data_IF_619436727473
#
_entry.id   IF_619436727473
#
_cell.length_a   1.000
_cell.length_b   1.000
_cell.length_c   1.000
_cell.angle_alpha   90.00
_cell.angle_beta   90.00
_cell.angle_gamma   90.00
#
_symmetry.space_group_name_H-M   'P 1'
#
loop_
_entity.id
_entity.type
_entity.pdbx_description
1 polymer ?
#
# COMPACT_ATOMS: atom_id res chain seq x y z
N UNK A 1 11.45 13.84 -8.44
CA UNK A 1 11.00 14.15 -7.92
C UNK A 1 9.86 12.77 -6.81
N UNK A 2 10.05 12.14 -5.96
CA UNK A 2 9.45 11.60 -4.97
C UNK A 2 7.85 11.66 -4.96
N UNK A 3 7.40 10.73 -5.66
CA UNK A 3 6.16 10.36 -5.72
C UNK A 3 5.44 9.83 -4.48
N UNK A 4 4.41 10.58 -3.65
CA UNK A 4 3.44 10.05 -2.55
C UNK A 4 3.36 8.37 -2.74
N UNK A 5 2.85 7.53 -3.67
CA UNK A 5 3.05 6.41 -3.67
C UNK A 5 3.79 5.51 -3.70
N UNK A 6 5.32 6.18 -3.66
CA UNK A 6 6.75 5.46 -3.36
C UNK A 6 6.79 5.10 -2.15
N UNK A 7 6.39 6.34 -1.37
CA UNK A 7 6.65 6.53 0.51
C UNK A 7 5.77 5.77 0.81
N UNK A 8 4.34 5.90 0.18
CA UNK A 8 3.25 4.82 1.24
C UNK A 8 3.46 3.33 0.82
N UNK A 9 3.99 2.77 -0.42
CA UNK A 9 4.50 1.56 -0.46
C UNK A 9 5.58 0.91 0.52
N UNK A 10 6.68 2.19 0.36
CA UNK A 10 7.58 2.28 1.34
C UNK A 10 7.38 1.78 2.69
N UNK A 11 6.60 2.56 3.46
CA UNK A 11 5.46 2.06 4.37
C UNK A 11 4.86 0.97 4.89
N UNK A 12 3.91 0.58 4.07
CA UNK A 12 3.46 -0.62 3.81
C UNK A 12 4.05 -1.81 3.85
N UNK A 13 5.53 -1.68 3.37
CA UNK A 13 6.00 -2.72 3.21
C UNK A 13 7.18 -3.19 4.58
N UNK A 14 7.85 -2.14 4.81
CA UNK A 14 7.92 -1.51 6.45
C UNK A 14 6.96 -2.50 7.53
N UNK A 15 5.89 -1.82 7.02
CA UNK A 15 4.37 -2.43 8.19
C UNK A 15 4.31 -3.95 8.67
N UNK A 16 4.68 -4.82 7.24
CA UNK A 16 4.63 -6.24 7.04
C UNK A 16 5.77 -6.86 7.96
N UNK A 17 6.70 -5.91 7.32
CA UNK A 17 8.06 -6.31 8.64
C UNK A 17 8.23 -6.30 9.51
N UNK A 18 7.48 -5.27 10.15
CA UNK A 18 7.16 -5.07 11.59
C UNK A 18 6.12 -6.20 12.44
N UNK A 19 4.95 -6.70 11.42
CA UNK A 19 4.00 -7.18 11.63
C UNK A 19 4.51 -8.84 11.90
N UNK A 20 5.41 -9.04 11.49
CA UNK A 20 6.41 -10.71 11.46
C UNK A 20 7.10 -10.15 12.82
N UNK A 21 7.50 -9.01 13.13
CA UNK A 21 8.66 -8.57 14.28
C UNK A 21 7.33 -9.17 15.51
N UNK A 22 6.18 -8.18 15.51
CA UNK A 22 4.93 -8.56 16.33
C UNK A 22 5.27 -10.09 16.81
N UNK A 23 5.08 -10.74 15.53
CA UNK A 23 4.23 -12.17 15.88
C UNK A 23 5.47 -13.29 17.02
N UNK A 24 6.64 -12.86 16.63
CA UNK A 24 8.04 -13.48 17.18
C UNK A 24 8.18 -13.55 18.84
N UNK A 25 7.23 -12.01 19.08
CA UNK A 25 7.10 -11.69 20.60
C UNK A 25 5.78 -12.13 20.95
N UNK A 26 4.74 -12.35 20.57
CA UNK A 26 3.49 -13.07 20.78
C UNK A 26 3.75 -14.03 21.81
N UNK A 27 3.14 -13.97 23.23
CA UNK A 27 3.41 -15.02 24.11
C UNK A 27 4.20 -14.38 25.21
N UNK A 28 4.96 -13.45 24.93
CA UNK A 28 6.14 -13.22 25.97
C UNK A 28 5.87 -11.33 25.63
N UNK A 29 5.86 -10.41 25.05
CA UNK A 29 5.61 -8.95 25.40
C UNK A 29 4.60 -8.23 24.20
N UNK A 30 3.76 -8.96 22.91
CA UNK A 30 2.88 -9.17 22.24
C UNK A 30 1.54 -9.92 22.48
N UNK A 31 0.17 -9.87 22.30
CA UNK A 31 -0.92 -10.51 21.92
C UNK A 31 -0.72 -10.62 20.30
N UNK A 32 -2.03 -11.83 20.32
CA UNK A 32 -2.78 -11.58 19.32
C UNK A 32 -3.43 -10.85 18.37
N UNK A 33 -3.90 -10.31 19.35
CA UNK A 33 -5.46 -8.92 19.13
C UNK A 33 -4.04 -7.85 18.55
N UNK A 34 -2.88 -7.77 19.46
CA UNK A 34 -1.63 -6.33 18.43
C UNK A 34 -1.69 -6.92 17.37
N UNK A 35 -1.20 -8.36 16.80
CA UNK A 35 -0.62 -8.47 15.24
C UNK A 35 -2.05 -8.20 14.60
N UNK A 36 -3.15 -8.96 14.99
CA UNK A 36 -4.21 -8.38 14.00
C UNK A 36 -4.64 -6.99 14.05
N UNK A 37 -4.45 -5.53 15.02
CA UNK A 37 -4.40 -4.63 14.97
C UNK A 37 -4.02 -3.90 13.96
N UNK A 38 -2.45 -4.46 13.69
CA UNK A 38 -1.26 -4.12 12.95
C UNK A 38 -1.59 -4.68 11.37
N UNK A 39 -2.32 -5.31 11.39
CA UNK A 39 -2.57 -6.14 9.96
C UNK A 39 -3.99 -5.35 9.51
N UNK A 40 -5.00 -4.58 10.26
CA UNK A 40 -6.28 -4.57 10.08
C UNK A 40 -5.60 -3.00 9.68
N UNK A 41 -4.86 -2.17 10.32
CA UNK A 41 -4.34 -0.86 9.94
C UNK A 41 -3.66 -0.70 8.86
N UNK A 42 -2.68 -1.86 8.76
CA UNK A 42 -2.10 -1.98 7.22
C UNK A 42 -3.14 -2.21 5.95
N UNK A 43 -4.45 -2.79 6.12
CA UNK A 43 -5.03 -2.72 5.29
C UNK A 43 -5.97 -1.03 5.19
N UNK A 44 -5.89 -0.43 6.00
CA UNK A 44 -6.83 0.58 5.99
C UNK A 44 -5.93 2.10 5.13
N UNK A 45 -4.36 1.27 5.33
CA UNK A 45 -3.32 2.55 4.92
C UNK A 45 -2.84 1.94 3.60
N UNK A 46 -2.96 0.98 3.12
CA UNK A 46 -3.43 -0.06 1.81
C UNK A 46 -4.75 0.51 1.04
N UNK A 47 -5.82 0.88 1.30
CA UNK A 47 -6.72 1.58 0.55
C UNK A 47 -6.61 3.16 0.41
N UNK A 48 -5.73 3.99 0.98
CA UNK A 48 -4.97 4.93 1.09
C UNK A 48 -4.27 4.75 -0.71
N UNK A 49 -3.52 3.82 -0.19
CA UNK A 49 -2.63 3.68 -1.46
C UNK A 49 -3.25 3.54 -2.35
N UNK A 50 -4.31 2.45 -2.53
CA UNK A 50 -5.02 2.25 -3.74
C UNK A 50 -5.90 3.20 -4.64
N UNK A 51 -5.93 4.12 -3.61
CA UNK A 51 -6.93 5.61 -3.73
C UNK A 51 -5.82 6.05 -4.72
N UNK A 52 -4.17 6.42 -4.26
CA UNK A 52 -3.56 6.86 -5.06
C UNK A 52 -3.20 6.41 -6.62
N UNK A 53 -3.15 5.46 -6.68
CA UNK A 53 -2.91 4.74 -7.48
C UNK A 53 -4.06 4.50 -8.60
N UNK A 54 -5.37 4.67 -8.34
CA UNK A 54 -6.28 5.14 -8.80
C UNK A 54 -6.65 6.01 -9.40
N UNK A 55 -5.86 7.30 -8.81
CA UNK A 55 -5.56 8.43 -9.74
C UNK A 55 -4.58 8.43 -10.86
N UNK A 56 -3.55 7.78 -10.60
CA UNK A 56 -2.39 7.35 -11.42
C UNK A 56 -2.86 6.74 -12.72
N UNK A 57 -3.89 6.37 -12.36
CA UNK A 57 -4.59 5.48 -13.92
C UNK A 57 -5.85 5.45 -14.41
N UNK A 58 -6.25 6.76 -13.56
CA UNK A 58 -7.82 7.58 -14.39
C UNK A 58 -7.61 8.50 -14.92
N UNK A 59 -6.54 9.02 -15.38
CA UNK A 59 -5.31 10.43 -15.52
C UNK A 59 -6.32 10.90 -16.99
N UNK A 60 -7.53 11.18 -16.97
CA UNK A 60 -8.31 12.27 -17.57
C UNK A 60 -8.75 13.62 -17.47
N UNK A 61 -7.49 14.67 -18.02
CA UNK A 61 -7.88 15.89 -17.98
C UNK A 61 -8.94 16.66 -18.44
N UNK A 62 -10.17 16.87 -17.54
CA UNK A 62 -11.13 17.56 -18.04
C UNK A 62 -10.89 18.92 -18.17
N UNK A 63 -9.73 19.28 -18.29
CA UNK A 63 -9.13 20.77 -19.19
C UNK A 63 -8.39 21.14 -20.67
N UNK A 64 -8.37 20.00 -21.07
CA UNK A 64 -7.72 20.29 -22.39
C UNK A 64 -8.46 19.90 -23.08
N UNK A 65 -9.59 20.62 -23.13
CA UNK A 65 -10.16 21.24 -24.70
C UNK A 65 -9.68 22.21 -25.27
N UNK A 66 -8.98 21.56 -26.15
CA UNK A 66 -8.23 22.50 -27.53
C UNK A 66 -6.49 22.17 -27.51
N UNK A 67 -6.78 21.60 -29.50
CA UNK A 67 -5.36 21.87 -29.90
C UNK A 67 -4.02 20.75 -29.72
N UNK A 68 -4.52 19.26 -30.28
CA UNK A 68 -2.98 19.26 -30.82
C UNK A 68 -3.40 17.96 -32.04
N UNK A 69 -4.00 18.05 -33.41
CA UNK A 69 -3.71 17.19 -33.65
C UNK A 69 -2.53 16.88 -34.48
N UNK A 70 -1.75 15.81 -34.67
CA UNK A 70 -0.78 15.66 -35.53
C UNK A 70 0.47 15.56 -34.38
N UNK A 71 1.14 14.87 -33.52
CA UNK A 71 2.28 14.80 -32.67
C UNK A 71 2.58 13.83 -31.81
N UNK A 72 1.47 13.72 -31.03
CA UNK A 72 2.30 12.30 -30.24
C UNK A 72 1.53 11.06 -29.97
N UNK A 73 2.27 10.25 -30.81
CA UNK A 73 2.59 8.93 -30.48
C UNK A 73 1.84 8.25 -29.12
N UNK A 74 0.81 7.74 -29.24
CA UNK A 74 0.72 6.36 -28.03
C UNK A 74 1.03 6.24 -26.46
N UNK A 75 1.41 7.58 -25.90
CA UNK A 75 2.11 8.01 -24.30
C UNK A 75 0.72 8.09 -22.95
N UNK A 76 0.61 6.55 -23.34
CA UNK A 76 0.39 6.23 -21.58
C UNK A 76 -0.97 6.44 -20.85
N UNK A 77 -2.18 5.95 -21.73
CA UNK A 77 -3.19 5.30 -21.21
C UNK A 77 -3.21 4.04 -21.12
N UNK A 78 -3.25 3.67 -19.17
CA UNK A 78 -3.85 2.57 -18.89
C UNK A 78 -4.02 1.80 -20.10
N UNK A 79 -4.10 0.77 -20.62
CA UNK A 79 -4.89 0.13 -21.51
C UNK A 79 -5.58 -1.37 -21.15
N UNK A 80 -6.44 -1.61 -21.80
CA UNK A 80 -7.18 -2.34 -20.65
C UNK A 80 -7.00 -3.52 -20.43
N UNK A 81 -5.81 -4.65 -20.93
CA UNK A 81 -5.16 -5.53 -20.81
C UNK A 81 -3.83 -5.00 -19.02
N UNK A 82 -3.71 -3.57 -19.23
CA UNK A 82 -2.72 -3.18 -18.17
C UNK A 82 -3.32 -3.01 -16.95
N UNK A 83 -4.92 -2.58 -16.83
CA UNK A 83 -6.13 -2.26 -16.05
C UNK A 83 -6.20 -3.74 -15.12
N UNK A 84 -6.46 -4.96 -16.40
CA UNK A 84 -6.36 -6.05 -16.05
C UNK A 84 -5.59 -6.91 -15.03
N UNK A 85 -4.13 -6.48 -15.63
CA UNK A 85 -3.14 -6.67 -14.79
C UNK A 85 -2.77 -6.62 -13.15
N UNK A 86 -3.36 -5.11 -13.33
CA UNK A 86 -2.96 -4.39 -11.84
C UNK A 86 -4.26 -4.80 -10.86
N UNK A 87 -5.53 -5.25 -11.30
CA UNK A 87 -6.69 -5.83 -10.71
C UNK A 87 -6.34 -7.73 -10.24
N UNK A 88 -5.61 -8.37 -10.97
CA UNK A 88 -5.00 -9.23 -10.84
C UNK A 88 -4.11 -9.40 -9.97
N UNK A 89 -3.25 -8.35 -10.09
CA UNK A 89 -2.56 -8.27 -8.76
C UNK A 89 -2.52 -7.10 -7.41
N UNK A 90 -3.78 -6.96 -7.37
CA UNK A 90 -4.13 -6.44 -6.29
C UNK A 90 -5.16 -7.47 -5.46
N UNK A 91 -6.13 -8.63 -6.38
CA UNK A 91 -6.16 -9.75 -6.41
C UNK A 91 -5.53 -10.56 -5.21
N UNK A 92 -4.01 -10.81 -5.94
CA UNK A 92 -2.92 -11.91 -5.17
C UNK A 92 -2.67 -10.91 -3.83
N UNK A 93 -3.14 -9.51 -4.01
CA UNK A 93 -2.86 -9.14 -2.25
C UNK A 93 -3.37 -9.55 -1.40
N UNK A 94 -4.98 -9.44 -1.81
CA UNK A 94 -6.28 -9.63 -1.09
C UNK A 94 -6.59 -10.86 -0.55
N UNK A 95 -5.88 -11.70 -1.83
CA UNK A 95 -6.18 -13.56 -1.68
C UNK A 95 -4.92 -13.93 -0.39
N UNK A 96 -3.70 -13.38 -0.54
CA UNK A 96 -2.62 -13.59 0.78
C UNK A 96 -3.16 -13.19 1.60
N UNK A 97 -4.17 -11.89 2.01
CA UNK A 97 -4.13 -11.58 3.21
C UNK A 97 -5.28 -12.01 3.55
N UNK A 98 -6.39 -12.69 2.90
CA UNK A 98 -7.41 -13.56 3.76
C UNK A 98 -7.13 -14.58 4.00
N UNK A 99 -5.77 -15.47 3.41
CA UNK A 99 -5.51 -16.97 3.81
C UNK A 99 -4.54 -16.14 5.42
N UNK A 100 -4.06 -15.23 5.80
CA UNK A 100 -3.47 -15.14 7.22
C UNK A 100 -4.63 -14.59 7.63
N UNK A 101 -5.67 -14.20 7.75
CA UNK A 101 -6.84 -13.71 8.58
C UNK A 101 -7.76 -14.99 9.07
N UNK A 102 -7.52 -16.28 7.94
CA UNK A 102 -8.61 -17.34 7.69
C UNK A 102 -7.46 -18.13 8.98
N UNK A 103 -6.04 -17.68 8.56
CA UNK A 103 -5.07 -18.76 9.77
C UNK A 103 -5.29 -18.69 11.45
N UNK A 104 -5.23 -17.18 10.72
CA UNK A 104 -5.82 -16.31 11.98
C UNK A 104 -6.87 -16.54 12.89
N UNK A 105 -7.81 -16.77 12.38
CA UNK A 105 -9.56 -16.80 12.99
C UNK A 105 -9.83 -18.60 12.76
N UNK A 106 -8.79 -19.29 12.48
CA UNK A 106 -9.54 -20.25 12.50
C UNK A 106 -8.54 -21.47 13.52
N UNK A 107 -6.99 -21.36 13.59
CA UNK A 107 -5.84 -21.67 14.33
C UNK A 107 -5.55 -20.75 15.53
N UNK A 108 -5.84 -19.71 15.59
CA UNK A 108 -5.65 -18.52 16.88
C UNK A 108 -6.74 -19.06 17.80
N UNK A 109 -8.26 -18.85 17.44
CA UNK A 109 -9.18 -18.62 17.98
C UNK A 109 -9.46 -19.75 18.66
N UNK A 110 -8.55 -20.65 18.63
CA UNK A 110 -8.64 -22.25 19.87
C UNK A 110 -7.89 -22.27 20.89
N UNK A 111 -6.70 -21.14 21.00
CA UNK A 111 -6.08 -21.02 22.06
C UNK A 111 -4.85 -20.51 21.97
N UNK A 112 -3.69 -21.15 22.91
CA UNK A 112 -1.86 -20.85 22.58
C UNK A 112 -1.54 -20.70 21.48
N UNK A 113 -0.84 -19.69 20.78
CA UNK A 113 -0.13 -19.47 19.56
C UNK A 113 1.05 -20.72 19.42
N UNK A 114 0.82 -21.66 18.97
CA UNK A 114 1.99 -22.76 18.77
C UNK A 114 2.93 -22.33 17.72
N UNK A 115 4.23 -23.21 17.68
CA UNK A 115 4.88 -22.58 16.71
C UNK A 115 4.98 -22.55 15.24
N UNK A 116 3.75 -23.99 15.22
CA UNK A 116 3.59 -24.27 13.53
C UNK A 116 2.58 -23.13 13.13
N UNK A 117 1.59 -22.60 13.68
CA UNK A 117 0.80 -21.54 13.38
C UNK A 117 1.69 -20.08 12.88
N UNK A 118 2.68 -19.80 14.05
CA UNK A 118 3.52 -18.92 14.11
C UNK A 118 4.20 -18.99 12.35
N UNK A 119 4.74 -19.74 12.56
CA UNK A 119 5.50 -20.00 10.94
C UNK A 119 4.86 -19.91 9.77
N UNK A 120 3.26 -20.34 9.79
CA UNK A 120 2.08 -20.01 8.96
C UNK A 120 1.89 -18.83 8.51
N UNK A 121 2.24 -17.92 9.81
CA UNK A 121 1.34 -16.42 10.02
C UNK A 121 2.79 -15.55 9.09
N UNK A 122 3.52 -15.75 9.76
CA UNK A 122 5.20 -15.69 9.11
C UNK A 122 4.87 -15.39 7.89
N UNK A 123 4.88 -16.39 7.11
CA UNK A 123 5.19 -16.98 5.60
C UNK A 123 4.05 -16.21 5.19
N UNK A 124 2.83 -16.39 5.66
CA UNK A 124 1.61 -15.62 4.90
C UNK A 124 1.85 -13.98 4.75
N UNK A 125 2.36 -13.60 5.88
CA UNK A 125 2.76 -12.01 6.13
C UNK A 125 4.22 -11.58 4.75
N UNK A 126 4.80 -12.50 4.92
CA UNK A 126 5.93 -12.44 3.70
C UNK A 126 5.47 -12.45 2.62
N UNK A 127 4.07 -13.47 2.12
CA UNK A 127 3.55 -14.05 1.16
C UNK A 127 2.77 -12.17 0.78
N UNK A 128 2.07 -11.78 1.58
CA UNK A 128 1.52 -10.50 1.68
C UNK A 128 2.48 -9.32 1.06
N UNK A 129 3.32 -9.83 1.38
CA UNK A 129 4.72 -8.03 1.32
C UNK A 129 5.12 -8.42 0.02
N UNK A 130 5.70 -9.59 -0.76
CA UNK A 130 6.05 -9.64 -1.86
C UNK A 130 5.09 -9.33 -2.95
N UNK A 131 3.59 -9.83 -2.80
CA UNK A 131 2.60 -9.38 -3.69
C UNK A 131 2.50 -7.64 -3.60
N UNK A 132 2.82 -7.50 -2.60
CA UNK A 132 2.32 -5.80 -2.68
C UNK A 132 3.59 -5.47 -3.68
N UNK A 133 4.64 -5.66 -3.00
CA UNK A 133 6.36 -5.23 -3.82
C UNK A 133 6.10 -5.44 -5.11
N UNK A 134 5.64 -6.51 -5.40
CA UNK A 134 5.04 -6.53 -7.11
C UNK A 134 4.15 -6.13 -7.57
N UNK A 135 2.99 -5.89 -6.93
CA UNK A 135 1.41 -5.08 -7.37
C UNK A 135 2.27 -3.54 -7.68
N UNK A 136 3.33 -2.71 -6.94
CA UNK A 136 3.64 -1.48 -6.88
C UNK A 136 4.88 -1.63 -8.00
N UNK A 137 5.32 -2.31 -8.27
CA UNK A 137 6.35 -2.58 -9.46
C UNK A 137 5.73 -2.59 -10.91
N UNK A 138 4.70 -3.13 -10.66
CA UNK A 138 3.60 -3.41 -12.32
C UNK A 138 2.95 -2.16 -12.14
N UNK A 139 2.80 -0.90 -11.14
CA UNK A 139 2.28 0.23 -11.41
C UNK A 139 2.64 1.25 -11.76
N UNK A 140 3.73 1.07 -10.85
CA UNK A 140 4.92 1.80 -11.78
C UNK A 140 5.70 1.69 -13.07
N UNK A 141 5.58 0.62 -14.00
CA UNK A 141 6.04 0.37 -15.20
C UNK A 141 4.71 0.57 -15.97
N UNK A 142 3.44 0.37 -15.91
CA UNK A 142 2.55 0.48 -16.41
C UNK A 142 1.98 2.25 -16.19
N UNK A 143 3.00 2.85 -15.42
CA UNK A 143 2.38 4.68 -15.39
C UNK A 143 3.94 5.28 -15.34
N UNK A 144 5.22 4.81 -15.85
CA UNK A 144 6.59 5.24 -16.34
C UNK A 144 6.59 6.31 -16.81
N UNK A 145 5.66 6.83 -17.95
CA UNK A 145 5.69 7.69 -18.82
C UNK A 145 4.07 9.21 -18.58
N UNK A 146 3.36 8.88 -17.82
CA UNK A 146 2.97 10.09 -17.30
C UNK A 146 3.97 10.39 -16.12
N UNK A 147 4.82 11.20 -16.62
CA UNK A 147 6.02 11.88 -15.84
C UNK A 147 4.98 13.02 -14.90
N UNK A 148 4.99 12.29 -13.43
CA UNK A 148 4.65 13.51 -12.87
C UNK A 148 3.50 14.77 -12.77
N UNK A 149 2.42 13.46 -12.58
CA UNK A 149 1.07 14.14 -12.09
C UNK A 149 1.35 14.46 -10.38
N UNK A 150 1.39 15.23 -10.17
CA UNK A 150 0.87 15.96 -9.17
C UNK A 150 0.71 15.27 -7.38
N UNK A 151 1.41 13.97 -7.36
CA UNK A 151 1.39 13.09 -6.23
C UNK A 151 1.02 13.86 -5.07
N UNK A 152 1.53 14.69 -4.96
CA UNK A 152 1.29 15.92 -3.35
C UNK A 152 0.26 16.45 -3.03
N UNK A 153 -0.08 17.16 -4.32
CA UNK A 153 -1.84 17.93 -4.16
C UNK A 153 -2.74 16.98 -4.59
N UNK A 154 -2.93 15.76 -4.70
CA UNK A 154 -3.67 14.74 -4.42
C UNK A 154 -3.93 14.00 -3.07
N UNK A 155 -2.62 13.81 -2.65
CA UNK A 155 -2.71 13.30 -1.69
C UNK A 155 -3.42 14.28 -0.25
N UNK A 156 -3.71 15.56 -1.15
CA UNK A 156 -4.19 16.42 -0.37
C UNK A 156 -5.73 16.70 -0.38
N UNK A 157 -6.08 15.53 -1.88
CA UNK A 157 -7.73 15.85 -2.02
C UNK A 157 -8.73 14.72 -1.51
N UNK A 158 -6.85 13.40 -0.80
CA UNK A 158 -8.66 11.95 -0.31
C UNK A 158 -8.97 12.60 1.20
N UNK A 159 -9.77 12.87 0.50
CA UNK A 159 -11.17 12.34 1.60
C UNK A 159 -10.89 11.29 2.72
N UNK A 160 -9.91 10.93 3.01
CA UNK A 160 -9.35 10.30 3.92
C UNK A 160 -10.35 11.28 5.06
N UNK A 161 -11.10 10.71 6.26
CA UNK A 161 -11.62 11.74 7.37
C UNK A 161 -10.60 11.81 8.01
N UNK A 162 -9.72 11.05 8.10
CA UNK A 162 -8.35 11.53 9.43
C UNK A 162 -7.02 11.43 8.59
N UNK A 163 -6.66 12.47 8.31
CA UNK A 163 -5.05 12.25 7.47
C UNK A 163 -3.97 12.06 8.79
N UNK A 164 -4.91 12.70 10.22
CA UNK A 164 -3.48 12.48 11.23
C UNK A 164 -2.81 11.63 11.45
N UNK A 165 -3.86 10.08 11.29
CA UNK A 165 -3.22 8.87 11.85
C UNK A 165 -2.47 8.42 10.33
N UNK A 166 -2.85 8.45 9.71
CA UNK A 166 -1.93 8.14 8.29
C UNK A 166 -0.88 8.31 8.96
N UNK A 167 -0.71 9.52 8.96
CA UNK A 167 1.06 10.84 8.81
C UNK A 167 1.28 9.65 9.91
N UNK A 168 1.03 10.42 11.18
CA UNK A 168 1.47 9.41 12.12
C UNK A 168 1.94 7.57 12.54
N UNK A 169 1.25 7.10 11.95
CA UNK A 169 1.47 5.56 11.41
C UNK A 169 2.97 5.48 10.46
N UNK A 170 2.56 6.14 8.86
CA UNK A 170 3.65 6.18 8.59
C UNK A 170 5.30 6.65 8.74
N UNK A 171 4.80 7.54 10.07
CA UNK A 171 5.78 8.24 10.30
C UNK A 171 6.74 7.34 11.83
N UNK A 172 5.54 6.55 12.56
CA UNK A 172 6.35 5.35 13.15
C UNK A 172 7.29 4.47 11.96
N UNK A 173 7.28 4.58 10.88
CA UNK A 173 7.22 3.58 9.67
C UNK A 173 8.75 3.85 8.55
N UNK A 174 8.80 5.37 8.90
CA UNK A 174 9.98 5.98 8.25
C UNK A 174 11.27 6.51 8.83
N UNK A 175 12.00 6.66 8.28
CA UNK A 175 13.01 7.10 8.43
C UNK A 175 13.09 8.75 8.54
N UNK A 176 13.86 9.28 9.21
CA UNK A 176 13.53 10.77 8.95
C UNK A 176 13.73 11.77 7.67
N UNK A 177 14.48 11.12 7.00
CA UNK A 177 14.30 11.74 5.50
C UNK A 177 13.52 11.61 4.98
N UNK A 178 12.91 10.39 4.65
CA UNK A 178 11.71 9.86 4.27
C UNK A 178 10.16 10.58 4.33
N UNK A 179 9.89 10.82 5.95
CA UNK A 179 9.69 11.60 7.14
C UNK A 179 9.35 12.75 6.71
N UNK A 180 10.39 13.57 6.53
CA UNK A 180 10.62 14.89 5.89
C UNK A 180 9.61 15.43 4.46
N UNK A 181 10.10 13.98 3.39
CA UNK A 181 9.55 14.44 2.07
C UNK A 181 8.07 14.08 1.81
N UNK A 182 7.80 12.85 3.22
CA UNK A 182 5.99 13.01 2.91
C UNK A 182 5.33 13.85 3.60
N UNK A 183 5.96 14.52 4.95
CA UNK A 183 4.89 16.29 5.31
C UNK A 183 5.65 17.31 4.70
N UNK A 184 6.28 16.81 3.90
CA UNK A 184 6.79 18.34 2.53
C UNK A 184 5.39 18.19 1.57
N UNK A 185 4.90 16.78 1.14
CA UNK A 185 3.89 16.54 0.19
C UNK A 185 2.53 16.88 0.96
N UNK A 186 2.13 16.38 1.95
CA UNK A 186 1.13 16.67 2.94
C UNK A 186 0.74 17.85 3.52
N UNK A 187 1.61 18.55 3.51
CA UNK A 187 1.28 20.25 4.41
C UNK A 187 1.12 20.26 5.35
N UNK A 188 1.92 19.15 6.16
CA UNK A 188 1.57 19.14 7.19
C UNK A 188 3.00 19.49 8.42
N UNK A 189 2.92 20.20 9.47
CA UNK A 189 4.14 20.50 10.40
C UNK A 189 4.55 19.45 10.97
#
# INVERSE_FOLDING_TARGET
>A
MICSLDLLHKALSLALTRSVDILKEIGTSQSIASFELELTTWVTAYYAYSEIENYHNSGVDESLTGINVLGDLNLQRMNESGKQITQKSEDLIFDSLQSVFDTLHEEVSKGVMIPRVRNHLELGVVDVQLNMDNHHDIVKVLTSGNSCHDCASKLKGIHLSEKDWLIDWVSKSLDADNLSKMKMIMDVE
#
